data_IF_953925020863
#
_entry.id   IF_953925020863
#
_cell.length_a   1.000
_cell.length_b   1.000
_cell.length_c   1.000
_cell.angle_alpha   90.00
_cell.angle_beta   90.00
_cell.angle_gamma   90.00
#
_symmetry.space_group_name_H-M   'P 1'
#
loop_
_entity.id
_entity.type
_entity.pdbx_description
1 polymer ?
#
# COMPACT_ATOMS: atom_id res chain seq x y z
N UNK A 1 19.98 40.83 84.73
CA UNK A 1 20.69 41.91 84.30
C UNK A 1 20.89 42.32 82.96
N UNK A 2 20.77 43.59 82.47
CA UNK A 2 21.40 44.28 81.45
C UNK A 2 22.47 43.71 80.07
N UNK A 3 21.81 44.42 79.03
CA UNK A 3 22.27 45.08 77.96
C UNK A 3 21.67 44.66 76.73
N UNK A 4 20.65 46.03 76.28
CA UNK A 4 21.27 47.61 75.40
C UNK A 4 21.93 47.01 74.17
N UNK A 5 21.04 47.81 73.04
CA UNK A 5 21.73 47.81 72.00
C UNK A 5 21.65 47.41 70.32
N UNK A 6 21.18 47.76 69.34
CA UNK A 6 21.54 49.01 68.74
C UNK A 6 20.59 49.06 67.05
N UNK A 7 19.87 50.33 67.46
CA UNK A 7 19.76 50.54 66.00
C UNK A 7 20.56 50.94 65.22
N UNK A 8 20.22 50.08 63.90
CA UNK A 8 20.64 50.35 62.47
C UNK A 8 19.25 50.56 61.62
N UNK A 9 18.85 51.32 61.05
CA UNK A 9 18.41 51.72 60.13
C UNK A 9 18.78 51.79 58.81
N UNK A 10 18.69 50.33 57.75
CA UNK A 10 19.35 50.75 56.44
C UNK A 10 18.15 51.31 55.83
N UNK A 11 18.33 52.13 55.64
CA UNK A 11 17.83 52.82 54.38
C UNK A 11 17.96 52.16 52.62
N UNK A 12 16.67 52.24 52.58
CA UNK A 12 15.98 51.58 51.30
C UNK A 12 16.86 52.56 49.98
N UNK A 13 17.64 52.25 49.26
CA UNK A 13 18.44 52.80 48.26
C UNK A 13 17.31 52.18 47.08
N UNK A 14 16.47 53.00 46.49
CA UNK A 14 15.74 53.23 45.52
C UNK A 14 16.79 53.10 43.65
N UNK A 15 17.35 51.68 43.68
CA UNK A 15 17.85 51.65 42.13
C UNK A 15 16.71 52.08 40.97
N UNK A 16 16.59 53.18 40.68
CA UNK A 16 16.31 53.47 39.73
C UNK A 16 16.58 53.06 38.51
N UNK A 17 16.75 51.81 37.66
CA UNK A 17 17.53 51.66 36.37
C UNK A 17 16.37 51.88 35.38
N UNK A 18 16.14 53.23 34.76
CA UNK A 18 15.98 53.92 33.99
C UNK A 18 17.23 53.42 32.75
N UNK A 19 17.03 52.27 32.11
CA UNK A 19 17.69 51.65 31.45
C UNK A 19 16.71 51.82 30.14
N UNK A 20 17.13 52.87 29.49
CA UNK A 20 16.61 52.79 27.91
C UNK A 20 17.33 51.90 27.22
N UNK A 21 16.69 50.71 27.12
CA UNK A 21 16.95 49.65 26.28
C UNK A 21 15.80 49.85 25.04
N UNK A 22 16.58 50.52 24.46
CA UNK A 22 16.20 50.51 22.52
C UNK A 22 15.23 49.42 22.55
N UNK A 23 13.97 49.08 22.45
CA UNK A 23 13.58 47.60 21.91
C UNK A 23 14.34 47.81 20.45
N UNK A 24 15.91 47.30 20.39
CA UNK A 24 16.13 46.79 19.18
C UNK A 24 14.97 45.51 18.88
N UNK A 25 14.18 46.22 17.51
CA UNK A 25 13.12 45.61 17.18
C UNK A 25 14.24 44.24 16.34
N UNK A 26 13.70 43.16 17.19
CA UNK A 26 14.54 42.12 16.49
C UNK A 26 13.91 42.21 14.60
N UNK A 27 14.98 42.06 14.23
CA UNK A 27 14.28 41.92 12.37
C UNK A 27 13.26 40.69 12.55
N UNK A 28 12.00 41.37 12.66
CA UNK A 28 10.78 41.08 12.28
C UNK A 28 10.70 39.67 10.82
N UNK A 29 11.05 38.74 11.35
CA UNK A 29 10.66 37.79 10.44
C UNK A 29 9.89 37.43 9.29
N UNK A 30 10.21 36.49 8.28
CA UNK A 30 9.02 36.51 7.02
C UNK A 30 7.82 35.99 8.11
N UNK A 31 6.62 36.23 7.45
CA UNK A 31 4.97 36.16 7.53
C UNK A 31 4.69 35.80 6.54
N UNK A 32 4.19 34.01 7.02
CA UNK A 32 3.44 33.04 5.61
C UNK A 32 2.16 33.69 5.88
N UNK A 33 1.29 34.48 5.00
CA UNK A 33 0.30 34.97 4.75
C UNK A 33 -0.86 34.21 4.16
N UNK A 34 -0.63 33.05 3.65
CA UNK A 34 -0.93 31.88 3.22
C UNK A 34 -0.24 30.51 2.31
N UNK A 35 -1.03 29.33 2.78
CA UNK A 35 -0.14 28.09 2.74
C UNK A 35 -1.16 27.54 2.55
N UNK A 36 -0.87 26.30 0.73
CA UNK A 36 -1.96 25.83 0.38
C UNK A 36 -1.40 24.67 -0.56
N UNK A 37 -2.22 23.36 -0.49
CA UNK A 37 -1.65 22.48 -1.84
C UNK A 37 -2.85 22.78 -2.55
N UNK A 38 -2.43 22.84 -3.89
CA UNK A 38 -3.38 22.15 -5.26
C UNK A 38 -4.27 21.06 -5.16
N UNK A 39 -4.11 19.98 -4.30
CA UNK A 39 -5.10 19.38 -3.73
C UNK A 39 -4.67 18.75 -2.41
N UNK A 40 -5.97 18.23 -1.70
CA UNK A 40 -5.84 17.73 -0.67
C UNK A 40 -5.82 15.75 -0.56
N UNK A 41 -6.08 15.55 -1.94
CA UNK A 41 -5.93 13.97 -1.89
C UNK A 41 -4.71 13.48 -3.41
N UNK A 42 -3.81 13.09 -3.36
CA UNK A 42 -3.50 12.31 -4.10
C UNK A 42 -2.84 11.18 -4.03
N UNK A 43 -2.77 10.29 -5.59
CA UNK A 43 -3.00 9.04 -5.82
C UNK A 43 -1.44 8.90 -6.41
N UNK A 44 -1.21 7.54 -6.99
CA UNK A 44 -0.22 6.92 -7.72
C UNK A 44 -0.16 7.72 -9.14
N UNK A 45 1.51 8.20 -9.55
CA UNK A 45 1.36 8.88 -10.93
C UNK A 45 0.98 10.18 -10.66
N UNK A 46 0.47 10.83 -9.65
CA UNK A 46 -0.28 12.38 -9.31
C UNK A 46 1.40 13.13 -9.19
N UNK A 47 0.94 14.59 -8.97
CA UNK A 47 1.76 15.77 -8.47
C UNK A 47 0.95 16.57 -7.79
N UNK A 48 1.56 17.07 -6.65
CA UNK A 48 0.98 18.15 -6.24
C UNK A 48 1.84 19.56 -5.49
N UNK A 49 0.87 20.47 -5.65
CA UNK A 49 1.99 22.00 -5.81
C UNK A 49 1.82 22.66 -4.87
N UNK A 50 2.65 22.77 -3.87
CA UNK A 50 2.81 23.85 -2.41
C UNK A 50 2.86 24.68 -2.66
N UNK A 51 1.90 25.98 -2.78
CA UNK A 51 1.75 27.51 -2.88
C UNK A 51 1.97 28.15 -1.51
N UNK A 52 3.01 28.97 -1.27
CA UNK A 52 2.64 30.05 -0.16
C UNK A 52 2.87 31.18 -0.62
N UNK A 53 2.56 32.36 0.18
CA UNK A 53 2.59 33.57 -0.28
C UNK A 53 3.23 34.32 0.95
N UNK A 54 4.54 34.84 0.92
CA UNK A 54 5.04 35.56 2.15
C UNK A 54 5.69 36.34 2.27
N UNK A 55 5.33 37.83 2.93
CA UNK A 55 5.74 38.72 3.27
C UNK A 55 6.78 39.21 4.09
N UNK A 56 7.36 39.90 4.14
CA UNK A 56 8.60 40.31 5.42
C UNK A 56 8.18 42.30 5.44
N UNK A 57 8.38 42.24 6.80
CA UNK A 57 8.56 43.90 6.94
C UNK A 57 9.50 44.34 6.53
N UNK A 58 10.73 44.50 5.98
CA UNK A 58 11.88 44.80 5.42
C UNK A 58 11.36 44.27 4.18
N UNK A 59 10.77 44.24 3.56
CA UNK A 59 10.03 43.66 2.32
C UNK A 59 10.59 42.25 1.45
N UNK A 60 9.72 41.79 1.09
CA UNK A 60 9.60 40.16 0.23
C UNK A 60 10.62 40.09 -0.48
N UNK A 61 11.63 41.42 -0.56
CA UNK A 61 13.21 41.11 -1.41
C UNK A 61 14.46 40.27 -0.06
N UNK A 62 13.82 40.38 0.80
CA UNK A 62 14.52 39.84 1.85
C UNK A 62 14.73 39.20 2.60
N UNK A 63 13.10 37.73 1.66
CA UNK A 63 12.96 36.58 2.33
C UNK A 63 13.70 35.79 1.37
N UNK A 64 14.71 34.73 1.96
CA UNK A 64 15.85 34.36 1.10
C UNK A 64 15.73 32.67 0.60
N UNK A 65 14.34 32.38 1.39
CA UNK A 65 13.97 31.13 0.67
C UNK A 65 12.83 30.26 1.90
N UNK A 66 12.43 29.37 1.75
CA UNK A 66 11.45 28.97 2.39
C UNK A 66 11.44 27.10 1.93
N UNK A 67 11.79 26.23 3.11
CA UNK A 67 11.52 24.90 2.95
C UNK A 67 10.61 24.30 3.47
N UNK A 68 10.55 22.87 2.38
CA UNK A 68 9.27 22.01 2.96
C UNK A 68 9.68 20.65 3.91
N UNK A 69 8.94 20.44 5.03
CA UNK A 69 9.38 19.44 5.80
C UNK A 69 7.96 18.35 5.67
N UNK A 70 8.28 17.58 6.89
CA UNK A 70 7.42 16.77 7.42
C UNK A 70 7.11 17.11 8.69
N UNK A 71 5.58 17.44 9.00
CA UNK A 71 5.59 17.87 10.47
C UNK A 71 5.89 16.94 11.63
N UNK A 72 5.69 15.94 11.07
CA UNK A 72 5.83 14.96 12.03
C UNK A 72 7.55 13.95 12.29
N UNK A 73 8.34 14.00 11.31
CA UNK A 73 9.24 13.49 11.23
C UNK A 73 10.77 14.17 11.19
N UNK A 74 10.23 15.83 10.43
CA UNK A 74 11.35 16.63 10.50
C UNK A 74 12.05 16.23 9.26
N UNK A 75 11.78 15.12 8.22
CA UNK A 75 12.34 15.38 6.61
C UNK A 75 12.52 16.31 5.82
N UNK A 76 12.89 16.49 5.26
CA UNK A 76 12.92 18.03 3.98
C UNK A 76 12.38 17.41 2.66
N UNK A 77 11.35 17.34 2.40
CA UNK A 77 10.81 17.38 1.09
C UNK A 77 11.64 18.26 -0.30
N UNK A 78 11.87 18.77 0.29
CA UNK A 78 12.43 20.05 -1.00
C UNK A 78 12.18 21.84 -0.69
N UNK A 79 13.10 22.84 -0.95
CA UNK A 79 13.18 24.26 -1.24
C UNK A 79 12.15 24.61 -2.04
N UNK A 80 11.51 26.10 -1.56
CA UNK A 80 10.58 26.37 -2.67
C UNK A 80 11.37 27.10 -3.60
N UNK A 81 10.93 27.61 -4.88
CA UNK A 81 11.45 28.01 -5.95
C UNK A 81 10.40 29.59 -5.93
N UNK A 82 10.47 30.82 -6.13
CA UNK A 82 10.41 31.95 -6.32
C UNK A 82 9.71 32.13 -7.59
N UNK A 83 8.09 32.46 -8.30
CA UNK A 83 8.20 32.72 -9.14
C UNK A 83 7.61 34.46 -9.81
N UNK A 84 8.05 34.89 -8.57
CA UNK A 84 8.18 36.75 -8.53
C UNK A 84 6.96 37.74 -7.48
N UNK A 85 5.67 35.92 -7.33
CA UNK A 85 4.65 36.79 -6.41
C UNK A 85 4.33 35.96 -5.59
N UNK A 86 4.69 34.13 -6.11
CA UNK A 86 4.65 33.12 -4.87
C UNK A 86 5.75 32.41 -4.80
N UNK A 87 5.91 31.37 -3.73
CA UNK A 87 6.95 30.52 -3.30
C UNK A 87 6.30 29.04 -3.75
N UNK A 88 6.65 28.49 -4.67
CA UNK A 88 6.28 27.22 -5.37
C UNK A 88 7.46 25.89 -4.82
N UNK A 89 6.76 25.24 -5.00
CA UNK A 89 7.32 23.87 -4.69
C UNK A 89 6.54 22.66 -5.31
N UNK A 90 6.81 21.59 -6.27
CA UNK A 90 6.34 20.91 -7.21
C UNK A 90 6.79 19.34 -6.97
N UNK A 91 5.67 18.78 -6.24
CA UNK A 91 6.43 17.33 -5.66
C UNK A 91 5.41 16.38 -6.20
N UNK A 92 6.52 15.34 -7.18
CA UNK A 92 5.29 13.94 -7.31
C UNK A 92 5.16 12.80 -6.27
N UNK A 93 4.17 12.15 -6.46
CA UNK A 93 4.10 10.87 -5.60
C UNK A 93 5.57 10.30 -5.40
N UNK A 94 6.35 10.03 -6.34
CA UNK A 94 7.60 9.34 -6.27
C UNK A 94 8.93 9.84 -5.23
N UNK A 95 8.80 11.76 -5.77
CA UNK A 95 9.68 12.46 -4.55
C UNK A 95 9.53 12.23 -2.95
N UNK A 96 7.92 12.06 -2.88
CA UNK A 96 7.11 12.46 -1.52
C UNK A 96 7.36 10.83 -1.24
N UNK A 97 7.29 9.75 -2.00
CA UNK A 97 7.88 8.12 -1.20
C UNK A 97 8.86 8.09 -1.24
N UNK A 98 10.17 8.92 -2.04
CA UNK A 98 11.57 8.98 -1.81
C UNK A 98 11.73 8.85 -0.43
N UNK A 99 11.44 10.40 0.42
CA UNK A 99 11.63 10.70 1.40
C UNK A 99 11.35 9.96 2.44
N UNK A 100 9.97 9.56 2.70
CA UNK A 100 9.24 8.51 3.81
C UNK A 100 8.10 7.81 2.55
N UNK A 101 8.62 6.26 3.07
CA UNK A 101 7.52 5.26 2.23
C UNK A 101 6.30 5.07 1.36
N UNK A 102 5.67 5.52 0.74
CA UNK A 102 4.16 5.39 1.45
C UNK A 102 3.60 3.63 1.02
N UNK A 103 3.66 3.54 2.01
CA UNK A 103 3.38 1.85 2.64
C UNK A 103 2.02 2.16 3.66
N UNK A 104 0.70 1.91 3.04
CA UNK A 104 -0.47 2.09 3.64
C UNK A 104 -1.55 1.07 3.46
N UNK A 105 -2.39 0.32 3.96
CA UNK A 105 -3.53 -0.70 3.69
C UNK A 105 -4.42 -0.28 3.19
N UNK A 106 -4.66 0.92 3.33
CA UNK A 106 -6.38 1.97 2.84
C UNK A 106 -5.63 3.67 2.29
N UNK A 107 -5.35 4.54 2.82
CA UNK A 107 -4.60 5.27 2.78
C UNK A 107 -3.60 5.80 3.86
N UNK A 108 -2.56 6.81 3.45
CA UNK A 108 -1.83 7.38 4.59
C UNK A 108 -2.15 9.29 4.33
N UNK A 109 -2.14 10.17 5.87
CA UNK A 109 -1.91 11.38 5.66
C UNK A 109 -0.67 11.63 6.21
N UNK A 110 -0.60 12.61 5.81
CA UNK A 110 1.17 13.59 6.15
C UNK A 110 0.15 15.13 6.16
N UNK A 111 1.76 15.60 7.16
CA UNK A 111 0.76 16.75 7.44
C UNK A 111 2.52 17.40 6.46
N UNK A 112 2.99 18.55 6.30
CA UNK A 112 3.71 19.38 5.06
C UNK A 112 3.88 20.70 5.96
N UNK A 113 4.72 20.73 6.66
CA UNK A 113 5.12 21.99 6.96
C UNK A 113 6.28 23.25 6.31
N UNK A 114 6.01 24.35 6.31
CA UNK A 114 6.48 25.49 5.65
C UNK A 114 7.07 26.56 6.48
N UNK A 115 8.31 26.07 6.31
CA UNK A 115 8.95 27.93 7.26
C UNK A 115 9.91 28.34 6.32
N UNK A 116 9.77 29.78 6.13
CA UNK A 116 10.63 30.56 5.42
C UNK A 116 11.67 31.52 6.22
N UNK A 117 12.97 31.73 5.45
CA UNK A 117 13.66 32.78 6.51
C UNK A 117 14.56 34.03 5.50
N UNK A 118 14.51 34.94 6.63
CA UNK A 118 15.25 36.18 5.64
C UNK A 118 16.74 35.86 5.65
N UNK A 119 17.18 36.79 4.61
CA UNK A 119 18.63 37.46 4.44
C UNK A 119 19.63 37.74 6.07
N UNK A 120 18.55 37.99 7.01
CA UNK A 120 19.69 37.49 8.43
C UNK A 120 19.34 36.81 9.41
N UNK A 121 18.46 35.72 9.01
CA UNK A 121 18.37 34.48 9.54
C UNK A 121 17.19 34.71 10.56
N UNK A 122 16.23 35.32 10.59
CA UNK A 122 15.39 35.02 11.40
C UNK A 122 13.84 34.53 10.12
N UNK A 123 13.30 33.61 10.97
CA UNK A 123 12.48 32.28 10.56
C UNK A 123 11.16 32.78 10.79
N UNK A 124 10.18 32.51 10.01
CA UNK A 124 8.03 32.70 9.95
C UNK A 124 8.00 31.52 11.01
N UNK A 125 6.98 32.11 11.51
CA UNK A 125 6.15 30.85 12.36
C UNK A 125 5.54 29.63 11.02
N UNK A 126 5.71 28.39 11.34
CA UNK A 126 5.19 27.27 10.81
C UNK A 126 4.05 27.39 10.21
N UNK A 127 3.86 27.40 8.67
CA UNK A 127 2.55 27.00 8.23
C UNK A 127 2.23 25.34 7.90
N UNK A 128 1.10 24.73 8.27
CA UNK A 128 0.85 23.67 7.52
C UNK A 128 -0.04 23.66 6.48
N UNK A 129 0.22 22.12 5.98
CA UNK A 129 -1.22 21.61 4.66
C UNK A 129 -1.18 20.13 5.47
N UNK A 130 -2.28 19.25 5.08
CA UNK A 130 -1.86 17.94 5.09
C UNK A 130 -2.63 17.20 3.61
N UNK A 131 -2.21 16.22 3.19
CA UNK A 131 -2.34 15.60 2.06
C UNK A 131 -2.50 14.06 2.45
N UNK A 132 -3.73 13.73 1.79
CA UNK A 132 -3.93 12.04 1.86
C UNK A 132 -3.78 11.37 0.89
N UNK A 133 -2.78 10.36 0.77
CA UNK A 133 -2.44 9.77 -0.31
C UNK A 133 -3.23 8.28 -0.19
N UNK A 134 -3.74 7.67 -1.40
CA UNK A 134 -4.29 6.77 -1.55
C UNK A 134 -4.05 5.75 -2.91
N UNK A 135 -4.85 4.72 -2.51
CA UNK A 135 -4.57 3.94 -4.48
C UNK A 135 -6.24 3.65 -4.73
N UNK A 136 -6.94 4.42 -3.97
CA UNK A 136 -8.34 3.94 -4.07
C UNK A 136 -9.19 3.17 -3.67
N UNK A 137 -8.73 2.70 -2.53
CA UNK A 137 -9.43 1.50 -1.42
C UNK A 137 -8.17 0.61 -1.28
N UNK A 138 -7.15 0.33 -2.60
CA UNK A 138 -6.27 -0.37 -2.76
C UNK A 138 -4.79 -0.35 -1.85
N UNK A 139 -4.18 -1.11 -1.05
CA UNK A 139 -2.96 -0.83 -0.43
C UNK A 139 -2.21 -0.27 -1.15
N UNK A 140 -0.78 0.23 -0.74
CA UNK A 140 0.49 0.36 -1.52
C UNK A 140 1.29 0.01 -0.81
N UNK A 141 2.50 -0.17 -1.57
CA UNK A 141 3.65 -0.61 -1.05
C UNK A 141 4.70 -0.56 -1.90
N UNK A 142 5.87 0.59 -0.77
CA UNK A 142 6.80 1.17 -1.27
C UNK A 142 6.58 2.37 -2.48
N UNK A 143 5.03 2.61 -1.99
CA UNK A 143 4.55 3.77 -3.16
C UNK A 143 3.78 3.01 -4.56
N UNK A 144 3.94 1.84 -4.94
CA UNK A 144 3.03 1.29 -5.89
C UNK A 144 1.80 0.67 -5.36
N UNK A 145 0.52 1.10 -6.49
CA UNK A 145 -1.23 0.88 -5.73
C UNK A 145 -0.90 -1.15 -6.43
N UNK A 146 -1.04 -1.70 -4.94
CA UNK A 146 -1.09 -2.99 -5.44
C UNK A 146 -2.44 -4.05 -5.13
N UNK A 147 -2.64 -4.77 -6.26
CA UNK A 147 -4.00 -5.44 -5.82
C UNK A 147 -3.52 -6.84 -4.87
N UNK A 148 -3.72 -6.58 -3.83
CA UNK A 148 -3.11 -7.77 -2.98
C UNK A 148 -4.39 -9.32 -3.26
N UNK A 149 -5.24 -9.20 -4.22
CA UNK A 149 -6.13 -10.12 -4.25
C UNK A 149 -5.75 -11.10 -5.62
N UNK A 150 -4.66 -10.53 -6.19
CA UNK A 150 -4.19 -11.14 -7.51
C UNK A 150 -3.20 -10.77 -8.19
N UNK A 151 -2.13 -9.53 -7.50
CA UNK A 151 -1.13 -10.13 -7.32
C UNK A 151 0.05 -11.10 -6.67
N UNK A 152 0.39 -11.65 -7.69
CA UNK A 152 1.43 -12.93 -6.92
C UNK A 152 2.69 -12.48 -6.35
N UNK A 153 3.30 -11.17 -6.02
CA UNK A 153 4.37 -10.79 -5.65
C UNK A 153 4.02 -10.24 -4.07
N UNK A 154 2.57 -10.10 -4.38
CA UNK A 154 1.96 -9.34 -3.04
C UNK A 154 1.02 -9.88 -2.39
N UNK A 155 0.32 -11.57 -2.34
CA UNK A 155 -0.76 -11.83 -1.91
C UNK A 155 -0.88 -11.87 -0.87
N UNK A 156 -1.74 -10.89 -0.76
CA UNK A 156 -2.48 -10.70 0.94
C UNK A 156 -2.13 -9.71 1.56
N UNK A 157 -0.69 -9.28 1.22
CA UNK A 157 0.15 -8.55 1.83
C UNK A 157 1.23 -7.78 0.99
N UNK A 158 2.03 -6.71 1.23
CA UNK A 158 3.50 -6.28 0.68
C UNK A 158 4.26 -7.24 0.25
N UNK A 159 5.52 -7.41 -0.31
CA UNK A 159 6.26 -8.67 -0.37
C UNK A 159 6.02 -10.03 0.39
N UNK A 160 4.53 -10.43 -0.27
CA UNK A 160 4.05 -11.86 0.22
C UNK A 160 3.97 -12.51 -1.27
N UNK A 161 5.14 -12.72 -1.26
CA UNK A 161 5.10 -13.55 -2.68
C UNK A 161 4.30 -14.64 -2.90
N UNK A 162 4.48 -15.47 -3.54
CA UNK A 162 3.54 -16.97 -3.70
C UNK A 162 4.72 -17.81 -4.15
N UNK A 163 5.44 -18.52 -3.50
CA UNK A 163 6.48 -18.74 -3.66
C UNK A 163 5.76 -19.90 -4.12
N UNK A 164 6.63 -20.54 -5.45
CA UNK A 164 6.81 -21.85 -5.92
C UNK A 164 6.61 -22.77 -4.94
N UNK A 165 5.77 -23.93 -4.85
CA UNK A 165 5.84 -24.78 -3.79
C UNK A 165 7.15 -25.64 -4.72
N UNK A 166 8.69 -25.95 -3.55
CA UNK A 166 9.81 -26.16 -4.50
C UNK A 166 10.12 -27.47 -3.68
N UNK A 167 8.95 -27.71 -3.25
CA UNK A 167 9.31 -29.54 -3.18
C UNK A 167 7.92 -30.28 -3.46
N UNK A 168 7.20 -29.80 -4.86
CA UNK A 168 6.53 -31.04 -5.53
C UNK A 168 7.16 -30.84 -7.32
N UNK A 169 8.12 -32.03 -7.13
CA UNK A 169 8.10 -32.79 -8.49
C UNK A 169 9.47 -32.08 -9.33
N UNK A 170 10.57 -32.25 -9.48
CA UNK A 170 11.28 -32.31 -10.50
C UNK A 170 11.36 -32.33 -11.88
N UNK A 171 9.82 -32.43 -12.37
CA UNK A 171 9.72 -33.32 -13.64
C UNK A 171 9.21 -32.41 -14.40
N UNK A 172 8.22 -31.63 -14.28
CA UNK A 172 6.97 -30.76 -14.67
C UNK A 172 7.52 -29.36 -14.31
N UNK A 173 7.94 -28.82 -15.74
CA UNK A 173 8.28 -27.57 -15.82
C UNK A 173 7.12 -26.98 -17.23
N UNK A 174 6.04 -27.03 -16.07
CA UNK A 174 4.92 -26.78 -16.82
C UNK A 174 4.29 -25.35 -15.95
N UNK A 175 4.81 -24.62 -16.43
CA UNK A 175 3.82 -23.01 -17.02
C UNK A 175 2.98 -22.61 -15.84
N UNK A 176 2.38 -23.02 -15.05
CA UNK A 176 1.90 -22.64 -13.99
C UNK A 176 2.15 -22.24 -12.62
N UNK A 177 2.86 -21.55 -12.08
CA UNK A 177 3.58 -21.08 -10.86
C UNK A 177 1.78 -21.16 -9.71
N UNK A 178 2.18 -20.91 -8.37
CA UNK A 178 1.46 -20.56 -7.72
C UNK A 178 0.79 -18.86 -7.80
N UNK A 179 -0.77 -19.00 -8.34
CA UNK A 179 -1.11 -17.43 -8.25
C UNK A 179 -1.58 -17.23 -6.92
N UNK A 180 -1.97 -15.97 -7.08
CA UNK A 180 -2.65 -15.10 -5.89
C UNK A 180 -4.04 -15.06 -6.35
N UNK A 181 -5.00 -15.83 -5.49
CA UNK A 181 -6.64 -15.53 -5.80
C UNK A 181 -7.13 -14.95 -4.31
N UNK A 182 -7.98 -14.22 -4.07
CA UNK A 182 -8.16 -13.74 -3.49
C UNK A 182 -7.62 -13.62 -1.84
N UNK A 183 -6.30 -13.10 -2.40
CA UNK A 183 -5.53 -12.50 -1.10
C UNK A 183 -4.62 -13.51 -0.11
N UNK A 184 -4.84 -15.33 -1.27
CA UNK A 184 -4.11 -15.93 -0.70
C UNK A 184 -3.20 -16.73 -1.73
N UNK A 185 -2.32 -17.08 -1.26
CA UNK A 185 -1.56 -18.77 -2.67
C UNK A 185 -2.15 -19.46 -2.60
N UNK A 186 -2.69 -19.86 -3.70
CA UNK A 186 -2.94 -21.01 -4.49
C UNK A 186 -1.99 -21.60 -5.57
N UNK A 187 -2.21 -22.76 -5.54
CA UNK A 187 -1.68 -23.64 -6.86
C UNK A 187 -2.61 -23.72 -7.69
N UNK A 188 -2.78 -23.66 -9.06
CA UNK A 188 -3.35 -23.83 -10.11
C UNK A 188 -4.00 -25.46 -9.66
N UNK A 189 -4.91 -25.43 -9.31
CA UNK A 189 -5.91 -27.37 -9.18
C UNK A 189 -5.14 -27.92 -10.16
N UNK A 190 -3.98 -28.77 -10.18
CA UNK A 190 -3.56 -29.59 -11.74
C UNK A 190 -4.45 -30.31 -11.49
N UNK A 191 -5.32 -29.58 -12.43
CA UNK A 191 -6.79 -30.83 -12.32
C UNK A 191 -6.19 -32.09 -12.90
N UNK A 192 -5.01 -32.06 -13.36
CA UNK A 192 -4.41 -33.30 -14.08
C UNK A 192 -3.55 -34.14 -13.07
N UNK A 193 -3.52 -33.48 -12.34
CA UNK A 193 -2.45 -34.76 -10.73
C UNK A 193 -3.67 -34.79 -9.89
N UNK A 194 -5.21 -33.71 -9.95
CA UNK A 194 -5.86 -33.93 -8.84
C UNK A 194 -7.01 -34.95 -9.67
N UNK A 195 -6.90 -35.56 -10.99
CA UNK A 195 -7.66 -36.33 -11.75
C UNK A 195 -6.94 -37.79 -11.25
N UNK A 196 -5.51 -38.23 -10.45
CA UNK A 196 -4.91 -39.07 -9.82
C UNK A 196 -6.07 -39.33 -8.34
N UNK A 197 -7.24 -38.53 -7.97
CA UNK A 197 -7.86 -39.31 -7.28
C UNK A 197 -8.39 -40.43 -8.14
N UNK A 198 -7.67 -41.52 -8.32
CA UNK A 198 -8.33 -42.94 -8.24
C UNK A 198 -9.26 -42.96 -7.89
N UNK A 199 -10.43 -43.83 -8.48
CA UNK A 199 -12.04 -43.61 -8.62
C UNK A 199 -12.11 -44.67 -7.21
N UNK A 200 -11.19 -45.21 -6.57
CA UNK A 200 -11.55 -46.16 -4.87
C UNK A 200 -11.39 -44.80 -4.19
N UNK A 201 -10.49 -43.59 -4.05
CA UNK A 201 -9.83 -42.62 -3.05
C UNK A 201 -11.32 -41.80 -3.26
N UNK A 202 -11.60 -41.25 -4.39
CA UNK A 202 -13.36 -40.83 -4.27
C UNK A 202 -14.61 -41.49 -3.52
N UNK A 203 -14.56 -42.98 -4.32
CA UNK A 203 -15.98 -43.48 -3.75
C UNK A 203 -15.41 -43.80 -2.33
N UNK A 204 -14.60 -43.52 -2.04
CA UNK A 204 -14.12 -44.06 0.10
C UNK A 204 -14.33 -43.14 0.94
N UNK A 205 -13.80 -42.19 -0.25
CA UNK A 205 -14.63 -40.58 1.02
C UNK A 205 -15.94 -40.40 0.95
N UNK A 206 -16.67 -40.43 -0.04
CA UNK A 206 -17.71 -40.50 -0.02
C UNK A 206 -18.44 -41.07 0.70
N UNK A 207 -17.98 -42.61 0.98
CA UNK A 207 -18.66 -43.85 2.28
C UNK A 207 -19.24 -45.15 1.18
N UNK A 208 -19.04 -45.17 -0.05
CA UNK A 208 -19.36 -45.60 -1.08
C UNK A 208 -18.54 -47.21 -0.35
N UNK A 209 -19.38 -48.51 -0.11
CA UNK A 209 -19.28 -50.04 -0.32
C UNK A 209 -18.69 -50.68 -1.58
N UNK A 210 -17.95 -51.10 -2.01
CA UNK A 210 -16.91 -51.85 -2.90
C UNK A 210 -16.56 -51.15 -4.51
N UNK A 211 -15.79 -50.50 -3.95
CA UNK A 211 -15.23 -49.44 -4.64
C UNK A 211 -14.06 -50.25 -5.49
N UNK A 212 -13.74 -50.37 -6.47
CA UNK A 212 -13.18 -51.21 -7.77
C UNK A 212 -12.11 -50.61 -7.58
N UNK A 213 -10.59 -50.94 -7.63
CA UNK A 213 -9.46 -50.63 -7.50
C UNK A 213 -8.75 -50.85 -9.09
N UNK A 214 -9.13 -49.47 -9.90
CA UNK A 214 -8.72 -49.54 -11.43
C UNK A 214 -7.20 -49.50 -11.21
N UNK A 215 -6.49 -49.32 -10.66
CA UNK A 215 -5.22 -48.86 -11.10
C UNK A 215 -5.05 -47.36 -11.46
N UNK A 216 -3.85 -46.95 -11.38
CA UNK A 216 -2.98 -45.89 -12.24
C UNK A 216 -4.00 -45.11 -13.76
N UNK A 217 -4.91 -46.19 -14.06
CA UNK A 217 -5.76 -46.05 -15.44
C UNK A 217 -6.02 -44.44 -15.31
N UNK A 218 -5.54 -43.61 -16.06
CA UNK A 218 -5.95 -41.87 -16.26
C UNK A 218 -7.74 -42.07 -16.77
N UNK A 219 -8.46 -41.70 -16.01
CA UNK A 219 -9.74 -41.55 -16.17
C UNK A 219 -10.02 -40.13 -16.72
N UNK A 220 -9.90 -40.88 -18.21
CA UNK A 220 -10.50 -39.67 -19.06
C UNK A 220 -11.78 -38.93 -18.78
N UNK A 221 -11.97 -37.68 -18.27
CA UNK A 221 -13.39 -37.15 -18.08
C UNK A 221 -13.94 -36.73 -19.32
N UNK A 222 -14.83 -37.35 -19.82
CA UNK A 222 -15.52 -37.06 -21.45
C UNK A 222 -16.33 -36.40 -21.07
N UNK A 223 -16.35 -35.03 -21.44
CA UNK A 223 -17.24 -33.93 -21.93
C UNK A 223 -18.27 -34.50 -23.05
N UNK A 224 -19.67 -34.88 -22.84
CA UNK A 224 -20.23 -34.66 -24.26
C UNK A 224 -21.45 -34.11 -24.09
N UNK A 225 -21.87 -32.78 -24.74
CA UNK A 225 -22.85 -31.75 -24.81
C UNK A 225 -23.97 -32.24 -25.55
N UNK A 226 -23.93 -33.75 -25.93
CA UNK A 226 -24.59 -34.33 -26.95
C UNK A 226 -25.97 -34.23 -26.06
N UNK A 227 -27.10 -34.32 -25.53
CA UNK A 227 -28.38 -34.66 -25.05
C UNK A 227 -29.12 -36.07 -25.09
N UNK A 228 -28.40 -36.43 -27.19
CA UNK A 228 -28.89 -37.69 -27.68
C UNK A 228 -28.18 -38.81 -27.52
N UNK A 229 -27.51 -39.12 -26.61
CA UNK A 229 -26.25 -40.60 -26.28
C UNK A 229 -27.06 -41.46 -25.21
N UNK A 230 -27.98 -41.22 -24.64
CA UNK A 230 -28.89 -41.60 -23.36
C UNK A 230 -30.45 -43.04 -24.34
N UNK A 231 -29.64 -43.65 -24.20
CA UNK A 231 -29.74 -45.09 -24.42
C UNK A 231 -29.82 -46.45 -23.79
N UNK A 232 -30.17 -46.31 -22.42
CA UNK A 232 -29.96 -47.65 -21.73
C UNK A 232 -29.72 -47.28 -20.21
N UNK A 233 -30.28 -46.90 -19.66
CA UNK A 233 -30.60 -47.38 -17.84
C UNK A 233 -30.01 -46.20 -16.82
N UNK A 234 -31.00 -45.19 -16.40
CA UNK A 234 -30.18 -43.98 -15.59
C UNK A 234 -30.11 -44.47 -14.10
N UNK A 235 -28.38 -43.96 -13.64
CA UNK A 235 -28.54 -43.91 -12.17
C UNK A 235 -27.21 -43.25 -12.10
N UNK A 236 -27.45 -42.29 -11.82
CA UNK A 236 -26.76 -41.04 -11.03
C UNK A 236 -25.16 -40.46 -11.98
N UNK A 237 -25.29 -39.45 -12.35
CA UNK A 237 -23.88 -38.47 -12.66
C UNK A 237 -23.34 -38.07 -11.69
N UNK A 238 -21.94 -37.59 -11.45
CA UNK A 238 -22.12 -36.49 -10.02
C UNK A 238 -21.57 -35.29 -10.69
N UNK A 239 -22.26 -34.53 -10.49
CA UNK A 239 -21.87 -32.96 -11.52
C UNK A 239 -21.18 -32.58 -10.19
N UNK A 240 -19.74 -32.23 -10.81
CA UNK A 240 -18.71 -31.42 -9.91
C UNK A 240 -18.40 -30.22 -10.38
N UNK A 241 -19.49 -29.26 -9.81
CA UNK A 241 -18.67 -27.87 -10.81
C UNK A 241 -18.05 -27.45 -10.01
N UNK A 242 -16.72 -27.12 -11.13
CA UNK A 242 -15.75 -25.81 -10.42
C UNK A 242 -14.47 -25.76 -11.65
N UNK A 243 -14.48 -26.82 -12.11
CA UNK A 243 -13.27 -26.88 -13.35
C UNK A 243 -14.14 -25.79 -15.12
N UNK A 244 -14.14 -25.21 -14.99
CA UNK A 244 -14.37 -25.00 -16.18
C UNK A 244 -13.38 -24.22 -16.65
N UNK A 245 -12.23 -24.88 -17.20
CA UNK A 245 -11.61 -24.25 -18.78
C UNK A 245 -12.02 -25.10 -20.00
N UNK A 246 -12.06 -24.00 -20.78
CA UNK A 246 -12.33 -24.36 -22.59
C UNK A 246 -12.15 -25.14 -23.19
N UNK A 247 -12.51 -26.29 -23.22
CA UNK A 247 -12.01 -27.42 -24.01
C UNK A 247 -12.01 -27.32 -25.37
N UNK A 248 -12.43 -26.57 -25.78
CA UNK A 248 -11.95 -26.33 -27.62
C UNK A 248 -11.28 -27.27 -28.10
N UNK A 249 -9.69 -27.16 -27.39
CA UNK A 249 -8.64 -27.49 -28.23
C UNK A 249 -8.38 -29.19 -27.99
N UNK A 250 -9.34 -29.81 -27.02
CA UNK A 250 -9.32 -31.46 -26.29
C UNK A 250 -9.61 -32.02 -27.42
N UNK A 251 -9.91 -32.30 -28.68
CA UNK A 251 -10.72 -32.88 -29.79
C UNK A 251 -10.27 -34.30 -30.33
N UNK A 252 -8.78 -33.67 -31.08
CA UNK A 252 -7.81 -34.50 -31.21
C UNK A 252 -7.12 -35.55 -31.09
N UNK A 253 -7.00 -35.82 -29.77
CA UNK A 253 -5.92 -36.68 -29.12
C UNK A 253 -6.77 -37.83 -28.47
N UNK A 254 -6.37 -38.89 -29.25
CA UNK A 254 -6.13 -40.35 -28.57
C UNK A 254 -7.62 -41.16 -28.79
N UNK A 255 -8.17 -42.34 -29.25
CA UNK A 255 -9.00 -42.96 -29.60
C UNK A 255 -8.59 -44.39 -28.50
N UNK A 256 -8.64 -44.12 -27.28
CA UNK A 256 -9.32 -45.15 -26.05
C UNK A 256 -10.66 -45.16 -25.85
N UNK A 257 -10.98 -46.61 -25.34
CA UNK A 257 -12.48 -47.53 -25.30
C UNK A 257 -12.61 -47.23 -24.30
N UNK A 258 -14.17 -46.36 -23.73
CA UNK A 258 -14.69 -46.41 -23.22
C UNK A 258 -14.48 -46.96 -21.56
N UNK A 259 -14.07 -46.35 -20.59
CA UNK A 259 -13.80 -46.54 -18.78
C UNK A 259 -14.59 -46.40 -18.30
N UNK A 260 -16.15 -45.87 -17.85
CA UNK A 260 -16.37 -45.19 -16.94
C UNK A 260 -16.52 -46.19 -15.56
N UNK A 261 -16.55 -45.55 -14.26
CA UNK A 261 -16.83 -45.66 -12.79
C UNK A 261 -18.34 -46.03 -12.71
N UNK A 262 -18.34 -47.46 -12.42
CA UNK A 262 -20.18 -47.44 -11.68
C UNK A 262 -19.53 -47.87 -10.42
N UNK A 263 -20.04 -46.73 -9.88
CA UNK A 263 -20.16 -46.73 -8.08
C UNK A 263 -21.69 -47.26 -7.91
N UNK A 264 -21.74 -48.54 -7.11
CA UNK A 264 -23.48 -49.01 -6.65
C UNK A 264 -23.94 -48.18 -4.94
N UNK A 265 -24.51 -48.31 -5.05
CA UNK A 265 -25.52 -47.85 -3.74
C UNK A 265 -25.10 -48.91 -2.70
#
# INVERSE_FOLDING_TARGET
MRRVSLLLATTLATLACTGLGADSAEPSGPEIATFIADTDRLSDGGTVTFTALVTDPQGTGDVAGGTLTDAEGGDTYGIFENDGENWELTLSWDDIGGVRSLDFDSEDKRTFEAIFVDNSGGESAPATVAVTFHCDGEPSCGGACIDFTTDAANCGGCGVQCEAYEAYNSSQKEESGPTCSAGQCVVAADCSNDLQRTCKTFCTKEGYSGCPDLGDQQIGLIFSADPDVCSGDPSTYIKINSCEQDLSDAADVYGYEHMACLCLP
#
